data_IF_681647320305
#
_entry.id   IF_681647320305
#
_cell.length_a   1.000
_cell.length_b   1.000
_cell.length_c   1.000
_cell.angle_alpha   90.00
_cell.angle_beta   90.00
_cell.angle_gamma   90.00
#
_symmetry.space_group_name_H-M   'P 1'
#
loop_
_entity.id
_entity.type
_entity.pdbx_description
1 polymer ?
#
# COMPACT_ATOMS: atom_id res chain seq x y z
N UNK A 1 26.08 8.07 -10.21
CA UNK A 1 25.84 7.38 -11.19
C UNK A 1 26.37 5.79 -11.27
N UNK A 2 25.29 4.87 -10.95
CA UNK A 2 25.98 3.43 -10.57
C UNK A 2 26.69 2.90 -11.93
N UNK A 3 28.30 2.50 -12.02
CA UNK A 3 29.06 2.28 -12.34
C UNK A 3 29.32 0.90 -13.33
N UNK A 4 28.37 -0.10 -12.10
CA UNK A 4 28.61 -1.33 -12.65
C UNK A 4 26.79 -1.92 -12.49
N UNK A 5 26.34 -2.69 -13.36
CA UNK A 5 25.13 -3.67 -13.47
C UNK A 5 25.09 -4.10 -12.04
N UNK A 6 25.75 -4.72 -11.19
CA UNK A 6 25.46 -4.95 -9.99
C UNK A 6 24.86 -4.00 -8.75
N UNK A 7 25.30 -2.45 -9.27
CA UNK A 7 24.99 -1.89 -8.29
C UNK A 7 23.26 -1.28 -8.32
N UNK A 8 22.72 -1.58 -9.51
CA UNK A 8 21.42 -1.44 -9.84
C UNK A 8 20.72 -2.59 -9.69
N UNK A 9 20.94 -3.42 -9.65
CA UNK A 9 20.62 -4.91 -8.94
C UNK A 9 20.41 -5.36 -7.23
N UNK A 10 21.49 -4.21 -6.78
CA UNK A 10 21.50 -4.93 -5.33
C UNK A 10 20.08 -3.50 -4.96
N UNK A 11 20.50 -2.13 -5.72
CA UNK A 11 19.67 -1.02 -5.00
C UNK A 11 18.03 -1.33 -5.47
N UNK A 12 17.86 -2.10 -6.87
CA UNK A 12 16.74 -2.72 -7.16
C UNK A 12 15.93 -3.41 -6.06
N UNK A 13 16.88 -4.84 -5.76
CA UNK A 13 16.18 -5.46 -4.65
C UNK A 13 15.91 -4.69 -2.85
N UNK A 14 16.56 -3.76 -2.93
CA UNK A 14 16.67 -2.64 -1.41
C UNK A 14 15.30 -2.47 -1.34
N UNK A 15 14.82 -1.61 -3.16
CA UNK A 15 13.68 -0.53 -3.12
C UNK A 15 12.63 -1.74 -3.22
N UNK A 16 12.80 -2.99 -3.70
CA UNK A 16 11.68 -3.71 -3.88
C UNK A 16 11.37 -4.63 -2.40
N UNK A 17 12.35 -4.64 -1.67
CA UNK A 17 12.04 -5.08 -0.45
C UNK A 17 11.44 -3.24 0.55
N UNK A 18 11.99 -2.86 0.78
CA UNK A 18 11.48 -1.50 1.06
C UNK A 18 9.92 -1.45 0.69
N UNK A 19 9.67 -1.47 -0.79
CA UNK A 19 8.18 -1.19 -1.23
C UNK A 19 7.17 -2.26 -0.86
N UNK A 20 7.71 -3.57 -0.71
CA UNK A 20 7.12 -4.69 0.04
C UNK A 20 6.78 -4.49 1.21
N UNK A 21 7.46 -4.09 1.89
CA UNK A 21 7.12 -3.87 3.60
C UNK A 21 6.12 -2.39 3.51
N UNK A 22 6.31 -1.72 3.01
CA UNK A 22 5.31 -0.64 2.80
C UNK A 22 4.01 -0.85 2.46
N UNK A 23 3.70 -2.12 1.12
CA UNK A 23 2.57 -2.50 0.85
C UNK A 23 1.28 -3.13 1.40
N UNK A 24 2.72 -3.44 2.60
CA UNK A 24 1.65 -4.44 3.58
C UNK A 24 1.45 -3.48 4.44
N UNK A 25 2.61 -2.91 5.33
CA UNK A 25 2.42 -1.94 6.11
C UNK A 25 1.67 -0.75 6.44
N UNK A 26 1.15 -0.52 5.26
CA UNK A 26 0.35 1.28 4.75
C UNK A 26 -1.35 0.84 4.85
N UNK A 27 -1.71 -1.02 4.07
CA UNK A 27 -2.92 -0.85 4.19
C UNK A 27 -3.51 -1.14 5.81
N UNK A 28 -2.54 -2.27 6.60
CA UNK A 28 -2.72 -2.14 7.94
C UNK A 28 -2.79 -1.45 8.83
N UNK A 29 -1.78 -0.44 9.37
CA UNK A 29 -2.16 0.94 9.54
C UNK A 29 -3.06 1.36 9.31
N UNK A 30 -4.17 2.13 8.15
CA UNK A 30 -5.14 2.55 7.52
C UNK A 30 -6.05 1.66 8.49
N UNK A 31 -6.22 0.22 8.31
CA UNK A 31 -6.97 -0.28 8.69
C UNK A 31 -7.69 -0.40 9.94
N UNK A 32 -6.17 -0.49 10.81
CA UNK A 32 -6.39 -0.28 12.40
C UNK A 32 -7.18 1.32 12.49
N UNK A 33 -6.60 2.45 12.13
CA UNK A 33 -7.10 3.83 12.11
C UNK A 33 -8.58 3.73 11.82
N UNK A 34 -9.09 3.32 10.44
CA UNK A 34 -10.21 3.42 9.79
C UNK A 34 -11.12 3.11 10.41
N UNK A 35 -12.43 3.83 10.94
CA UNK A 35 -13.83 3.76 11.26
C UNK A 35 -14.14 2.40 10.32
N UNK A 36 -14.93 1.03 10.81
CA UNK A 36 -15.84 0.36 9.83
C UNK A 36 -16.62 0.58 9.03
N UNK A 37 -17.27 1.86 9.17
CA UNK A 37 -17.69 2.22 8.22
C UNK A 37 -16.93 2.81 6.93
N UNK A 38 -15.90 3.19 6.87
CA UNK A 38 -14.88 4.18 5.92
C UNK A 38 -13.93 3.34 5.56
N UNK A 39 -14.04 2.21 6.13
CA UNK A 39 -12.27 1.20 5.99
C UNK A 39 -12.35 0.54 4.27
N UNK A 40 -13.63 0.77 3.91
CA UNK A 40 -13.96 0.31 2.49
C UNK A 40 -13.44 1.14 1.58
N UNK A 41 -13.87 2.58 2.13
CA UNK A 41 -13.59 3.69 0.75
C UNK A 41 -11.83 4.02 0.58
N UNK A 42 -11.35 3.98 2.19
CA UNK A 42 -10.01 3.90 2.25
C UNK A 42 -9.17 2.92 1.50
N UNK A 43 -9.69 1.90 1.83
CA UNK A 43 -8.86 1.14 0.60
C UNK A 43 -8.86 1.45 -0.72
N UNK A 44 -10.30 1.46 -1.23
CA UNK A 44 -9.98 2.21 -2.38
C UNK A 44 -9.16 3.33 -2.62
N UNK A 45 -8.63 4.35 -1.81
CA UNK A 45 -7.70 5.42 -1.91
C UNK A 45 -6.66 4.87 -2.10
N UNK A 46 -6.42 3.59 -1.42
CA UNK A 46 -5.13 3.53 -1.53
C UNK A 46 -4.60 2.42 -2.95
N UNK A 47 -5.50 2.19 -3.55
CA UNK A 47 -5.35 1.60 -4.88
C UNK A 47 -5.33 2.83 -5.79
N UNK A 48 -6.25 4.35 -5.73
CA UNK A 48 -5.85 5.17 -6.25
C UNK A 48 -4.75 5.67 -6.04
N UNK A 49 -4.19 5.82 -4.89
CA UNK A 49 -3.00 6.48 -4.86
C UNK A 49 -1.45 5.41 -5.99
N UNK A 50 -1.75 4.17 -5.87
CA UNK A 50 -0.84 3.55 -6.65
C UNK A 50 -1.02 3.97 -8.22
N UNK A 51 -2.45 3.84 -9.11
CA UNK A 51 -2.46 4.60 -9.92
C UNK A 51 -2.48 6.05 -10.14
N UNK A 52 -2.37 6.74 -9.54
CA UNK A 52 -2.12 8.19 -9.73
C UNK A 52 -0.51 8.17 -9.56
N UNK A 53 0.45 7.11 -8.47
CA UNK A 53 1.68 7.16 -8.81
C UNK A 53 2.03 6.64 -9.84
N UNK A 54 1.24 5.51 -10.86
CA UNK A 54 1.89 5.01 -12.43
C UNK A 54 1.57 6.35 -13.13
N UNK A 55 0.63 7.04 -13.39
CA UNK A 55 0.35 8.11 -13.85
C UNK A 55 1.36 9.00 -13.70
N UNK A 56 1.75 9.58 -12.70
CA UNK A 56 3.30 10.51 -12.16
C UNK A 56 4.29 10.87 -12.92
N UNK A 57 4.47 8.80 -12.91
CA UNK A 57 6.18 8.04 -13.52
C UNK A 57 6.06 8.57 -15.13
N UNK A 58 4.44 8.07 -15.83
CA UNK A 58 4.48 7.99 -17.19
C UNK A 58 4.88 9.91 -17.15
N UNK A 59 4.36 10.73 -16.85
CA UNK A 59 3.97 11.79 -17.48
C UNK A 59 5.36 12.53 -17.42
N UNK A 60 6.04 12.20 -15.75
CA UNK A 60 7.63 13.08 -15.59
C UNK A 60 8.62 12.21 -16.64
N UNK A 61 8.28 10.82 -16.80
CA UNK A 61 9.45 9.92 -18.03
C UNK A 61 9.74 10.55 -19.41
N UNK A 62 7.97 10.95 -19.58
CA UNK A 62 7.90 11.80 -20.74
C UNK A 62 8.72 13.17 -20.91
N UNK A 63 8.66 13.73 -19.97
CA UNK A 63 9.45 14.90 -19.84
C UNK A 63 10.88 15.54 -19.56
N UNK A 64 11.23 14.41 -18.94
CA UNK A 64 12.39 14.07 -17.84
C UNK A 64 13.65 13.24 -18.14
N UNK A 65 14.64 13.19 -18.32
CA UNK A 65 15.83 12.67 -18.37
C UNK A 65 15.83 11.46 -16.86
N UNK A 66 16.06 10.11 -17.21
CA UNK A 66 15.64 9.37 -16.04
C UNK A 66 16.40 9.29 -14.63
N UNK A 67 17.49 10.26 -14.22
CA UNK A 67 18.37 10.61 -13.50
C UNK A 67 17.62 11.58 -12.81
N UNK A 68 17.06 12.56 -13.55
CA UNK A 68 15.94 13.50 -12.71
C UNK A 68 14.76 12.72 -12.25
N UNK A 69 14.32 11.80 -12.79
CA UNK A 69 12.95 11.71 -12.17
C UNK A 69 13.42 10.78 -11.35
N UNK A 70 13.98 9.94 -11.36
CA UNK A 70 14.52 9.41 -9.78
C UNK A 70 15.00 10.16 -8.77
N UNK A 71 15.60 11.04 -8.80
CA UNK A 71 15.36 12.23 -7.94
C UNK A 71 14.26 12.46 -7.38
N UNK A 72 13.49 13.09 -8.53
CA UNK A 72 12.06 13.46 -7.95
C UNK A 72 11.05 12.07 -7.55
N UNK A 73 11.08 10.82 -7.74
CA UNK A 73 10.48 10.03 -6.75
C UNK A 73 11.40 9.62 -5.14
N UNK A 74 12.42 10.09 -5.11
CA UNK A 74 13.52 10.03 -4.01
C UNK A 74 12.85 10.91 -3.13
N UNK A 75 12.19 12.29 -3.80
CA UNK A 75 11.52 13.44 -2.13
C UNK A 75 10.47 13.01 -1.84
N UNK A 76 9.20 12.28 -2.90
CA UNK A 76 8.40 11.78 -1.54
C UNK A 76 8.31 10.77 -0.80
N UNK A 77 9.22 9.65 -0.68
CA UNK A 77 9.35 9.16 0.53
C UNK A 77 9.78 10.22 2.08
N UNK A 78 10.71 11.06 1.03
CA UNK A 78 11.40 12.27 2.34
C UNK A 78 9.92 13.22 3.22
N UNK A 79 8.64 13.14 2.14
CA UNK A 79 7.97 14.42 2.16
C UNK A 79 6.96 13.33 3.21
N UNK A 80 6.84 12.31 2.69
CA UNK A 80 5.99 11.05 3.38
C UNK A 80 6.11 10.92 4.88
N UNK A 81 8.06 10.85 5.50
CA UNK A 81 8.89 10.44 6.78
C UNK A 81 8.28 11.49 7.39
N UNK A 82 8.44 13.10 7.43
CA UNK A 82 7.91 14.36 7.68
C UNK A 82 6.70 14.08 8.18
N UNK A 83 6.29 13.84 7.45
CA UNK A 83 3.97 14.25 7.71
C UNK A 83 4.34 13.01 8.29
N UNK A 84 3.86 12.42 8.33
CA UNK A 84 4.10 10.65 9.18
C UNK A 84 5.01 10.80 10.40
N UNK A 85 5.50 11.76 10.74
CA UNK A 85 6.06 11.87 12.09
C UNK A 85 4.75 12.68 13.11
N UNK A 86 4.18 13.26 12.76
CA UNK A 86 2.99 13.80 13.17
C UNK A 86 1.54 12.85 13.49
N UNK A 87 2.05 11.46 12.58
CA UNK A 87 0.79 11.07 12.96
C UNK A 87 0.81 10.19 14.06
N UNK A 88 -0.57 10.08 14.29
CA UNK A 88 -0.82 9.28 15.69
C UNK A 88 -0.48 7.68 15.57
N UNK A 89 0.04 7.77 16.56
CA UNK A 89 0.42 5.41 16.28
C UNK A 89 -1.31 5.47 16.74
N UNK A 90 -1.28 3.55 16.10
CA UNK A 90 -2.31 2.99 16.24
C UNK A 90 -2.90 2.58 17.67
N UNK A 91 -4.36 2.71 17.87
CA UNK A 91 -4.67 2.51 18.53
C UNK A 91 -5.26 1.12 19.41
N UNK A 92 -5.01 -0.06 18.54
CA UNK A 92 -4.74 -1.61 18.55
C UNK A 92 -3.42 -1.93 19.07
N UNK A 93 -2.43 -1.24 18.88
CA UNK A 93 -0.95 -1.34 19.04
C UNK A 93 -1.08 -0.78 20.85
N UNK A 94 -1.47 0.73 21.05
CA UNK A 94 -1.40 1.12 22.25
C UNK A 94 -2.15 0.33 23.34
N UNK A 95 -3.07 0.07 22.97
CA UNK A 95 -4.16 -1.28 23.82
C UNK A 95 -3.03 -2.68 23.80
N UNK A 96 -2.59 -3.00 22.69
CA UNK A 96 -1.46 -4.52 23.13
C UNK A 96 -0.56 -4.09 24.05
N UNK A 97 0.14 -2.67 24.33
CA UNK A 97 1.22 -2.49 25.07
C UNK A 97 0.42 -1.88 26.70
N UNK A 98 -0.91 -2.15 26.71
CA UNK A 98 -1.48 -2.38 28.23
C UNK A 98 -1.57 -0.36 28.39
N UNK A 99 -1.52 0.46 27.37
CA UNK A 99 -1.51 1.92 27.01
C UNK A 99 -3.00 2.50 26.86
N UNK A 100 -4.28 1.97 27.76
CA UNK A 100 -5.29 2.56 27.56
C UNK A 100 -5.35 4.33 27.27
N UNK A 101 -4.93 4.90 28.20
CA UNK A 101 -5.20 6.43 28.14
C UNK A 101 -4.65 7.02 26.49
N UNK A 102 -3.83 6.23 26.93
CA UNK A 102 -2.86 6.98 25.14
C UNK A 102 -3.70 6.38 23.84
N UNK A 103 -3.88 5.29 23.91
CA UNK A 103 -5.34 4.65 22.88
C UNK A 103 -6.68 5.59 22.83
N UNK A 104 -6.98 5.96 24.11
CA UNK A 104 -8.31 7.12 23.81
C UNK A 104 -7.78 8.34 23.77
N UNK A 105 -6.76 8.67 24.04
CA UNK A 105 -5.94 10.01 22.86
C UNK A 105 -5.72 10.18 21.62
N UNK A 106 -5.17 8.95 21.25
CA UNK A 106 -4.86 8.39 19.84
C UNK A 106 -6.11 8.34 19.08
N UNK A 107 -6.92 7.52 19.52
CA UNK A 107 -8.00 7.80 19.21
C UNK A 107 -9.35 8.89 19.07
N UNK A 108 -8.97 9.90 19.62
CA UNK A 108 -9.86 11.38 19.61
C UNK A 108 -9.42 12.13 19.01
N UNK A 109 -7.89 11.73 18.74
CA UNK A 109 -7.59 12.78 17.29
C UNK A 109 -7.72 12.71 16.05
N UNK A 110 -8.25 10.74 15.96
CA UNK A 110 -8.63 10.65 14.61
C UNK A 110 -10.41 10.73 14.26
N UNK A 111 -11.28 10.46 15.82
CA UNK A 111 -12.43 10.80 15.16
C UNK A 111 -12.96 12.51 15.59
N UNK A 112 -12.45 13.03 16.48
CA UNK A 112 -12.32 14.36 16.59
C UNK A 112 -12.73 14.49 18.02
N UNK A 113 -12.67 15.44 18.62
CA UNK A 113 -12.99 15.88 20.11
C UNK A 113 -14.23 15.68 20.72
N UNK A 114 -15.05 15.50 20.29
CA UNK A 114 -16.89 15.38 20.68
C UNK A 114 -17.12 13.91 20.51
N UNK A 115 -16.33 13.06 19.85
CA UNK A 115 -17.02 12.10 19.58
C UNK A 115 -16.10 10.95 21.22
N UNK A 116 -17.41 10.27 21.66
CA UNK A 116 -16.89 9.37 22.69
C UNK A 116 -16.06 7.96 22.26
N UNK A 117 -15.13 8.27 22.10
CA UNK A 117 -14.18 6.96 22.12
C UNK A 117 -13.79 5.87 23.47
N UNK A 118 -14.64 5.47 24.69
CA UNK A 118 -14.55 4.75 24.98
C UNK A 118 -15.53 3.43 24.88
N UNK A 119 -16.54 3.77 24.05
CA UNK A 119 -17.08 2.57 23.72
C UNK A 119 -16.13 1.66 22.68
N UNK A 120 -15.49 2.51 21.86
CA UNK A 120 -14.91 2.25 20.47
C UNK A 120 -13.89 1.33 21.11
N UNK A 121 -12.87 2.06 22.32
CA UNK A 121 -11.51 1.56 22.90
C UNK A 121 -11.82 0.28 23.86
N UNK A 122 -13.35 0.24 24.34
CA UNK A 122 -13.64 -1.20 25.12
C UNK A 122 -14.28 -2.33 23.94
N UNK A 123 -14.15 -2.19 22.95
CA UNK A 123 -15.01 -3.18 21.97
C UNK A 123 -13.39 -3.80 21.14
N UNK A 124 -12.53 -2.72 20.97
CA UNK A 124 -11.19 -3.20 20.61
C UNK A 124 -10.52 -3.82 21.39
N UNK A 125 -10.67 -3.15 22.86
CA UNK A 125 -9.63 -4.42 24.11
C UNK A 125 -10.59 -5.83 24.07
N UNK A 126 -11.84 -5.82 23.97
CA UNK A 126 -12.23 -6.99 23.83
C UNK A 126 -12.00 -8.13 22.57
N UNK A 127 -11.95 -7.45 21.58
CA UNK A 127 -11.29 -8.39 20.35
C UNK A 127 -10.04 -8.36 20.33
N UNK A 128 -8.84 -7.53 20.83
CA UNK A 128 -7.71 -7.99 21.70
C UNK A 128 -7.50 -9.17 22.83
N UNK A 129 -8.87 -9.22 23.73
CA UNK A 129 -8.22 -10.24 24.47
C UNK A 129 -9.02 -11.44 23.56
N UNK A 130 -9.85 -11.79 23.06
CA UNK A 130 -10.31 -13.03 22.58
C UNK A 130 -9.43 -13.13 21.50
N UNK A 131 -8.68 -12.46 20.96
CA UNK A 131 -7.26 -12.90 20.31
C UNK A 131 -6.06 -13.60 20.67
N UNK A 132 -5.86 -12.98 21.95
CA UNK A 132 -4.47 -12.93 22.57
C UNK A 132 -4.69 -14.50 23.06
N UNK A 133 -6.19 -14.79 23.88
CA UNK A 133 -6.26 -16.25 23.86
C UNK A 133 -6.29 -17.34 23.02
N UNK A 134 -5.81 -17.17 21.38
CA UNK A 134 -6.01 -17.62 20.94
C UNK A 134 -4.67 -16.96 19.89
N UNK A 135 -3.52 -17.20 20.23
CA UNK A 135 -2.42 -17.09 19.13
C UNK A 135 -2.13 -17.60 17.91
N UNK A 136 -3.05 -16.95 17.17
CA UNK A 136 -3.01 -18.16 16.05
C UNK A 136 -1.49 -18.20 15.51
N UNK A 137 -0.52 -19.52 15.26
CA UNK A 137 0.41 -19.93 14.62
C UNK A 137 0.24 -19.78 13.31
N UNK A 138 1.46 -19.57 12.45
CA UNK A 138 1.52 -19.92 10.66
C UNK A 138 0.43 -21.23 10.44
N UNK A 139 1.21 -21.93 11.86
CA UNK A 139 0.78 -23.83 11.88
C UNK A 139 -0.84 -24.28 11.93
N UNK A 140 -1.47 -23.15 12.50
CA UNK A 140 -2.68 -23.51 12.84
C UNK A 140 -3.58 -23.25 11.48
N UNK A 141 -3.45 -22.59 10.69
CA UNK A 141 -3.86 -22.04 9.32
C UNK A 141 -4.05 -22.94 8.46
N UNK A 142 -3.13 -23.84 8.54
CA UNK A 142 -2.94 -25.03 7.83
C UNK A 142 -3.83 -25.99 8.53
N UNK A 143 -4.06 -26.28 9.48
CA UNK A 143 -4.52 -27.18 10.69
C UNK A 143 -6.37 -26.44 10.41
N UNK A 144 -6.76 -25.53 10.83
CA UNK A 144 -8.09 -24.90 10.76
C UNK A 144 -8.70 -25.11 9.12
N UNK A 145 -9.52 -25.66 8.83
CA UNK A 145 -10.10 -25.94 7.22
C UNK A 145 -10.32 -24.70 6.60
N UNK A 146 -11.28 -23.51 7.85
CA UNK A 146 -11.92 -22.43 7.04
C UNK A 146 -10.64 -21.53 7.12
N UNK A 147 -9.93 -21.34 7.79
CA UNK A 147 -8.74 -20.86 7.57
C UNK A 147 -7.96 -20.99 6.52
N UNK A 148 -7.92 -22.55 5.75
CA UNK A 148 -6.99 -22.88 4.79
C UNK A 148 -7.43 -22.53 3.41
N UNK A 149 -9.43 -22.13 3.79
CA UNK A 149 -9.67 -22.49 2.33
C UNK A 149 -10.00 -20.75 2.13
N UNK A 150 -9.77 -20.00 3.17
CA UNK A 150 -9.83 -18.86 3.17
C UNK A 150 -8.31 -18.02 2.52
N UNK A 151 -6.99 -18.64 3.15
CA UNK A 151 -5.87 -18.48 2.54
C UNK A 151 -5.60 -18.97 0.76
N UNK A 152 -6.41 -20.37 0.49
CA UNK A 152 -6.19 -20.86 -0.53
C UNK A 152 -7.14 -19.81 -2.15
N UNK A 153 -8.23 -19.21 -1.59
CA UNK A 153 -8.95 -18.14 -1.99
C UNK A 153 -8.24 -16.68 -2.46
N UNK A 154 -7.73 -16.59 -1.19
CA UNK A 154 -6.81 -15.06 -1.39
C UNK A 154 -5.18 -15.05 -1.97
N UNK A 155 -4.75 -16.16 -2.50
CA UNK A 155 -3.25 -16.37 -3.16
C UNK A 155 -4.45 -17.05 -4.38
N UNK A 156 -5.16 -17.50 -4.40
CA UNK A 156 -6.22 -17.86 -6.26
C UNK A 156 -6.27 -16.72 -6.59
N UNK A 157 -6.80 -15.44 -6.18
CA UNK A 157 -6.96 -14.45 -6.50
C UNK A 157 -5.99 -13.14 -6.83
N UNK A 158 -4.99 -13.06 -5.46
CA UNK A 158 -3.34 -12.57 -6.03
C UNK A 158 -3.02 -13.41 -6.81
N UNK A 159 -3.12 -14.75 -7.41
CA UNK A 159 -1.77 -14.97 -8.29
C UNK A 159 -2.91 -14.98 -9.48
N UNK A 160 -4.38 -15.29 -10.11
CA UNK A 160 -5.18 -14.37 -11.03
C UNK A 160 -4.72 -12.87 -11.36
N UNK A 161 -4.82 -11.92 -10.13
CA UNK A 161 -4.19 -10.87 -10.16
C UNK A 161 -3.18 -10.36 -11.12
N UNK A 162 -2.17 -11.36 -10.71
CA UNK A 162 -0.46 -11.14 -11.41
C UNK A 162 -0.50 -11.70 -12.83
N UNK A 163 -0.96 -12.63 -13.45
CA UNK A 163 -1.19 -13.71 -14.22
C UNK A 163 -2.12 -12.63 -15.39
N UNK A 164 -2.88 -11.72 -14.80
CA UNK A 164 -4.05 -10.67 -15.75
C UNK A 164 -2.81 -10.25 -16.89
N UNK A 165 -1.60 -10.26 -16.56
CA UNK A 165 -0.70 -9.42 -16.81
C UNK A 165 -0.78 -7.65 -17.06
N UNK A 166 -1.59 -7.12 -16.07
CA UNK A 166 -1.19 -5.57 -15.77
C UNK A 166 -0.10 -5.25 -15.74
N UNK A 167 0.90 -6.19 -14.80
CA UNK A 167 2.11 -5.31 -14.69
C UNK A 167 3.36 -6.20 -16.07
N UNK A 168 3.09 -6.31 -17.23
CA UNK A 168 3.37 -6.53 -17.90
C UNK A 168 3.30 -4.99 -18.75
N UNK A 169 2.13 -5.02 -18.55
CA UNK A 169 1.72 -3.54 -19.75
C UNK A 169 2.31 -2.78 -19.07
N UNK A 170 1.46 -2.36 -17.98
CA UNK A 170 2.65 -1.31 -17.00
C UNK A 170 3.88 -1.03 -17.67
N UNK A 171 5.18 -1.82 -17.29
CA UNK A 171 6.19 -1.67 -17.38
C UNK A 171 6.56 -1.64 -19.18
N UNK A 172 5.88 -2.73 -19.63
CA UNK A 172 6.53 -2.30 -21.21
C UNK A 172 5.65 -1.68 -21.95
N UNK A 173 4.58 -0.65 -21.69
CA UNK A 173 3.77 -0.26 -22.15
C UNK A 173 4.29 0.77 -23.17
N UNK A 174 5.55 1.48 -23.31
CA UNK A 174 6.42 1.92 -24.22
C UNK A 174 6.36 1.31 -25.21
N UNK A 175 7.33 -0.13 -24.96
CA UNK A 175 7.93 -0.92 -26.11
C UNK A 175 6.41 -1.73 -26.95
N UNK A 176 5.82 -2.01 -26.34
CA UNK A 176 4.49 -2.92 -26.80
C UNK A 176 3.80 -1.74 -28.03
N UNK A 177 3.65 -0.45 -27.53
CA UNK A 177 2.86 0.75 -28.30
C UNK A 177 3.96 0.54 -29.79
N UNK A 178 5.18 1.23 -29.27
CA UNK A 178 6.42 1.29 -30.44
C UNK A 178 6.41 0.13 -30.91
N UNK A 179 5.93 -1.48 -30.67
CA UNK A 179 6.25 -2.44 -31.48
C UNK A 179 5.43 -2.58 -32.25
N UNK A 180 3.56 -1.93 -31.88
CA UNK A 180 2.39 -2.70 -32.64
C UNK A 180 2.57 -1.15 -33.79
N UNK A 181 3.44 -0.23 -33.87
CA UNK A 181 3.88 0.71 -34.77
C UNK A 181 2.65 1.86 -34.48
N UNK A 182 2.20 2.37 -33.61
CA UNK A 182 0.87 3.06 -33.00
C UNK A 182 1.97 4.64 -34.08
N UNK A 183 0.92 5.69 -34.10
CA UNK A 183 0.88 6.51 -34.79
C UNK A 183 0.94 7.91 -33.37
N UNK A 184 1.06 7.49 -32.29
CA UNK A 184 1.05 8.20 -31.22
C UNK A 184 2.11 7.97 -31.09
N UNK A 185 3.12 8.70 -30.25
CA UNK A 185 4.12 8.36 -29.56
C UNK A 185 3.98 7.47 -27.99
N UNK A 186 5.38 6.65 -28.24
CA UNK A 186 5.01 5.37 -27.01
C UNK A 186 4.70 6.43 -25.59
N UNK A 187 5.57 7.48 -25.38
CA UNK A 187 4.95 8.36 -24.43
C UNK A 187 3.79 8.31 -23.84
N UNK A 188 3.22 9.32 -24.98
CA UNK A 188 1.43 9.59 -25.00
C UNK A 188 0.72 8.38 -24.71
N UNK A 189 1.04 7.47 -25.25
CA UNK A 189 0.08 6.19 -25.14
C UNK A 189 0.31 5.36 -24.01
N UNK A 190 1.58 5.44 -22.80
CA UNK A 190 1.64 5.28 -21.91
C UNK A 190 0.95 6.12 -20.87
N UNK A 191 0.90 7.25 -20.81
CA UNK A 191 0.10 8.36 -20.37
C UNK A 191 -1.23 8.28 -20.30
N UNK A 192 -2.06 7.53 -21.40
CA UNK A 192 -3.10 7.25 -21.85
C UNK A 192 -3.67 5.79 -21.15
N UNK A 193 -2.73 4.85 -20.97
CA UNK A 193 -2.92 3.95 -20.20
C UNK A 193 -2.80 4.09 -18.49
N UNK A 194 -2.03 5.03 -18.00
CA UNK A 194 -2.16 5.68 -16.74
C UNK A 194 -3.60 6.06 -16.38
N UNK A 195 -4.06 7.24 -17.27
CA UNK A 195 -5.41 7.84 -16.95
C UNK A 195 -6.26 6.92 -17.29
N UNK A 196 -6.39 5.66 -17.91
CA UNK A 196 -7.65 5.16 -18.38
C UNK A 196 -7.68 4.29 -16.53
N UNK A 197 -6.29 3.45 -16.28
CA UNK A 197 -6.03 3.12 -14.17
C UNK A 197 -6.41 3.87 -13.47
N UNK A 198 -6.62 4.99 -13.25
CA UNK A 198 -6.72 5.87 -12.11
C UNK A 198 -8.56 6.45 -12.67
N UNK A 199 -9.06 5.79 -14.02
CA UNK A 199 -10.38 6.29 -13.94
C UNK A 199 -11.48 4.62 -13.83
N UNK A 200 -10.23 3.62 -13.32
CA UNK A 200 -11.30 2.78 -14.01
C UNK A 200 -11.17 1.74 -12.23
#
# INVERSE_FOLDING_TARGET
MASSAWELYIARLIVGVATGASSAVAPMYVGEIAESSVRGSLGSFFQLMITVGILYVYVLGACVSYTTLAIMCGFVPIGFLLMFFSAPETPVYLLQKNRRNDAEESLRRLRGPYYDVKNEVNELQRELEKSSDNQASISDIFKRKSALRGLLIALGLMTFQQLSGVNAVIFYANAIFRDAGSTLSPSVSAIIVGVVQVIV
#
